data_IF_495095693070
#
_entry.id   IF_495095693070
#
_cell.length_a   1.000
_cell.length_b   1.000
_cell.length_c   1.000
_cell.angle_alpha   90.00
_cell.angle_beta   90.00
_cell.angle_gamma   90.00
#
_symmetry.space_group_name_H-M   'P 1'
#
loop_
_entity.id
_entity.type
_entity.pdbx_description
1 polymer ?
#
# COMPACT_ATOMS: atom_id res chain seq x y z
N UNK A 1 12.39 -49.25 8.29
CA UNK A 1 13.36 -48.49 6.89
C UNK A 1 12.58 -47.09 6.66
N UNK A 2 12.20 -46.30 7.55
CA UNK A 2 11.05 -45.36 7.34
C UNK A 2 11.63 -43.64 7.59
N UNK A 3 13.31 -43.72 7.32
CA UNK A 3 13.80 -42.26 8.51
C UNK A 3 14.26 -41.33 6.58
N UNK A 4 13.31 -41.02 5.02
CA UNK A 4 14.07 -40.78 4.51
C UNK A 4 12.66 -39.98 3.43
N UNK A 5 11.28 -39.55 4.30
CA UNK A 5 10.15 -39.04 3.53
C UNK A 5 10.25 -37.36 3.49
N UNK A 6 10.96 -36.97 4.68
CA UNK A 6 10.59 -36.02 4.97
C UNK A 6 12.06 -35.23 4.59
N UNK A 7 13.08 -35.82 4.08
CA UNK A 7 14.04 -35.20 3.60
C UNK A 7 13.77 -34.75 1.51
N UNK A 8 12.69 -35.80 1.43
CA UNK A 8 12.32 -35.69 0.07
C UNK A 8 11.11 -34.30 -0.17
N UNK A 9 10.21 -34.53 0.34
CA UNK A 9 9.66 -32.98 0.54
C UNK A 9 9.98 -31.78 0.60
N UNK A 10 11.38 -31.93 1.27
CA UNK A 10 11.96 -30.68 1.29
C UNK A 10 12.55 -29.94 0.24
N UNK A 11 12.97 -30.88 -0.39
CA UNK A 11 13.87 -30.90 -1.63
C UNK A 11 12.91 -30.07 -2.76
N UNK A 12 11.91 -30.67 -2.80
CA UNK A 12 10.54 -30.33 -3.61
C UNK A 12 10.21 -29.18 -3.50
N UNK A 13 10.07 -29.02 -2.33
CA UNK A 13 9.36 -27.59 -2.12
C UNK A 13 10.19 -26.02 -2.44
N UNK A 14 11.58 -26.64 -2.15
CA UNK A 14 13.05 -25.84 -2.34
C UNK A 14 12.76 -25.09 -3.93
N UNK A 15 12.89 -26.19 -4.65
CA UNK A 15 12.84 -26.29 -6.03
C UNK A 15 11.59 -26.00 -6.82
N UNK A 16 10.32 -26.05 -6.30
CA UNK A 16 9.29 -24.90 -7.01
C UNK A 16 9.29 -23.42 -6.56
N UNK A 17 9.60 -23.08 -5.24
CA UNK A 17 9.91 -22.22 -4.26
C UNK A 17 11.01 -21.17 -5.63
N UNK A 18 12.15 -22.12 -6.12
CA UNK A 18 13.06 -21.62 -6.80
C UNK A 18 12.07 -21.03 -8.35
N UNK A 19 11.77 -21.83 -8.63
CA UNK A 19 11.06 -21.63 -10.44
C UNK A 19 10.18 -20.61 -9.63
N UNK A 20 9.70 -20.57 -8.87
CA UNK A 20 8.18 -19.43 -9.02
C UNK A 20 9.21 -18.04 -8.54
N UNK A 21 10.10 -17.91 -7.90
CA UNK A 21 11.13 -16.70 -7.86
C UNK A 21 12.11 -16.67 -9.18
N UNK A 22 12.29 -17.22 -10.12
CA UNK A 22 12.84 -17.16 -11.53
C UNK A 22 12.07 -16.63 -12.14
N UNK A 23 10.39 -16.98 -12.03
CA UNK A 23 9.64 -16.87 -12.85
C UNK A 23 9.22 -15.23 -12.40
N UNK A 24 8.92 -15.01 -11.46
CA UNK A 24 8.98 -13.46 -11.18
C UNK A 24 9.95 -12.54 -11.39
N UNK A 25 11.26 -13.02 -11.42
CA UNK A 25 12.23 -11.89 -11.51
C UNK A 25 12.18 -11.77 -12.70
N UNK A 26 12.01 -12.50 -13.70
CA UNK A 26 11.98 -12.81 -15.37
C UNK A 26 11.18 -11.55 -15.50
N UNK A 27 9.35 -12.22 -15.00
CA UNK A 27 8.82 -10.96 -15.44
C UNK A 27 8.86 -9.55 -14.85
N UNK A 28 9.79 -9.65 -13.98
CA UNK A 28 9.75 -8.29 -13.91
C UNK A 28 11.04 -7.37 -14.16
N UNK A 29 11.99 -8.32 -14.97
CA UNK A 29 12.95 -8.10 -15.93
C UNK A 29 12.09 -7.23 -17.36
N UNK A 30 10.98 -8.07 -17.56
CA UNK A 30 10.30 -7.61 -18.83
C UNK A 30 9.67 -6.45 -18.34
N UNK A 31 8.98 -6.36 -17.48
CA UNK A 31 8.04 -5.38 -17.31
C UNK A 31 9.09 -3.72 -17.08
N UNK A 32 9.99 -4.05 -16.42
CA UNK A 32 11.08 -2.43 -16.34
C UNK A 32 11.56 -2.94 -17.81
N UNK A 33 12.45 -3.64 -18.53
CA UNK A 33 12.96 -3.13 -19.64
C UNK A 33 11.96 -2.38 -20.65
N UNK A 34 10.61 -3.01 -20.82
CA UNK A 34 9.94 -2.04 -21.54
C UNK A 34 9.59 -0.75 -21.67
N UNK A 35 9.64 0.21 -20.50
CA UNK A 35 9.10 1.44 -20.28
C UNK A 35 11.02 1.83 -20.43
N UNK A 36 12.16 1.54 -20.01
CA UNK A 36 13.46 2.01 -19.83
C UNK A 36 13.62 2.15 -20.93
N UNK A 37 13.09 1.87 -22.37
CA UNK A 37 13.82 1.77 -23.71
C UNK A 37 13.25 2.68 -24.32
N UNK A 38 11.97 3.74 -24.53
CA UNK A 38 11.37 4.58 -24.49
C UNK A 38 12.09 5.64 -23.75
N UNK A 39 12.46 5.64 -22.27
CA UNK A 39 12.90 6.43 -21.73
C UNK A 39 14.61 7.22 -22.12
N UNK A 40 15.13 6.47 -22.28
CA UNK A 40 16.64 6.30 -23.02
C UNK A 40 16.62 6.95 -24.56
N UNK A 41 15.51 6.44 -25.13
CA UNK A 41 15.65 7.27 -26.60
C UNK A 41 14.76 8.12 -26.43
N UNK A 42 14.13 8.81 -25.71
CA UNK A 42 13.93 9.97 -25.45
C UNK A 42 14.83 11.14 -25.35
N UNK A 43 15.72 10.75 -24.12
CA UNK A 43 16.40 11.37 -23.09
C UNK A 43 17.48 11.19 -24.63
N UNK A 44 18.11 10.52 -25.07
CA UNK A 44 19.59 10.37 -26.21
C UNK A 44 18.93 11.64 -27.04
N UNK A 45 17.36 11.50 -27.70
CA UNK A 45 17.11 12.45 -28.54
C UNK A 45 16.96 13.84 -28.36
N UNK A 46 16.41 14.40 -26.80
CA UNK A 46 16.38 15.69 -26.12
C UNK A 46 18.32 16.18 -26.54
N UNK A 47 18.85 15.09 -25.88
CA UNK A 47 20.55 15.52 -26.08
C UNK A 47 21.32 16.06 -26.98
N UNK A 48 20.39 15.13 -28.33
CA UNK A 48 20.95 14.99 -29.89
C UNK A 48 20.34 16.63 -30.41
N UNK A 49 19.38 17.29 -29.76
CA UNK A 49 18.57 17.97 -30.19
C UNK A 49 18.66 19.06 -29.58
N UNK A 50 19.64 19.06 -28.39
CA UNK A 50 19.53 20.41 -27.47
C UNK A 50 19.72 21.73 -27.72
N UNK A 51 20.58 21.71 -29.35
CA UNK A 51 21.17 22.74 -29.53
C UNK A 51 20.39 23.37 -30.93
N UNK A 52 19.07 22.20 -31.56
CA UNK A 52 18.51 22.92 -32.65
C UNK A 52 17.51 23.90 -32.54
N UNK A 53 17.29 24.76 -33.14
CA UNK A 53 16.02 25.39 -33.33
C UNK A 53 14.78 24.90 -33.52
N UNK A 54 13.94 24.55 -32.27
CA UNK A 54 12.99 24.10 -32.46
C UNK A 54 11.78 25.24 -32.77
N UNK A 55 10.97 24.68 -33.67
CA UNK A 55 9.42 25.75 -33.93
C UNK A 55 8.92 25.29 -32.14
N UNK A 56 7.68 26.22 -31.80
CA UNK A 56 6.95 25.86 -30.71
C UNK A 56 6.15 25.24 -30.80
N UNK A 57 5.31 24.55 -31.73
CA UNK A 57 4.35 23.07 -32.04
C UNK A 57 5.15 21.89 -32.10
N UNK A 58 6.67 22.10 -32.34
CA UNK A 58 7.50 20.70 -31.97
C UNK A 58 8.10 20.65 -30.55
N UNK A 59 8.21 22.07 -30.05
CA UNK A 59 8.71 21.52 -28.80
C UNK A 59 7.70 20.90 -27.41
N UNK A 60 6.70 21.70 -28.35
CA UNK A 60 5.29 21.45 -27.38
C UNK A 60 4.98 19.73 -27.88
N UNK A 61 5.29 19.29 -29.01
CA UNK A 61 5.03 17.61 -28.97
C UNK A 61 6.06 16.99 -28.62
N UNK A 62 7.72 17.36 -28.91
CA UNK A 62 8.69 16.83 -27.91
C UNK A 62 8.06 16.55 -26.42
N UNK A 63 7.82 17.91 -25.90
CA UNK A 63 7.67 17.64 -24.17
C UNK A 63 6.28 16.44 -23.84
N UNK A 64 5.34 16.57 -25.02
CA UNK A 64 4.08 15.27 -24.44
C UNK A 64 4.76 14.44 -24.59
N UNK A 65 5.29 13.98 -25.23
CA UNK A 65 6.33 12.24 -25.68
C UNK A 65 7.03 12.12 -24.62
N UNK A 66 8.26 13.43 -23.54
CA UNK A 66 8.19 13.37 -22.74
C UNK A 66 7.53 13.18 -21.52
N UNK A 67 6.53 13.72 -21.23
CA UNK A 67 5.83 13.58 -20.09
C UNK A 67 5.03 11.89 -20.50
N UNK A 68 4.55 11.70 -21.63
CA UNK A 68 3.97 10.02 -21.89
C UNK A 68 5.07 8.99 -21.32
N UNK A 69 6.28 9.37 -21.27
CA UNK A 69 7.40 8.27 -21.56
C UNK A 69 8.19 8.73 -19.78
N UNK A 70 7.72 9.53 -19.24
CA UNK A 70 7.78 9.50 -17.84
C UNK A 70 6.66 8.90 -16.92
N UNK A 71 5.50 9.03 -17.42
CA UNK A 71 4.07 8.49 -16.64
C UNK A 71 4.67 6.78 -16.78
N UNK A 72 4.77 5.84 -17.62
CA UNK A 72 5.22 5.47 -18.05
C UNK A 72 6.47 4.62 -17.13
N UNK A 73 7.46 5.56 -17.28
CA UNK A 73 8.92 4.96 -16.53
C UNK A 73 8.11 5.00 -15.17
N UNK A 74 7.92 5.96 -14.21
CA UNK A 74 7.24 6.00 -12.91
C UNK A 74 6.43 5.29 -12.65
N UNK A 75 5.55 4.43 -13.66
CA UNK A 75 4.57 3.49 -13.04
C UNK A 75 5.11 2.40 -13.19
N UNK A 76 6.58 2.19 -13.50
CA UNK A 76 7.46 1.06 -13.29
C UNK A 76 7.33 0.40 -11.24
N UNK A 77 7.63 1.64 -10.61
CA UNK A 77 7.86 1.61 -9.45
C UNK A 77 6.35 1.10 -8.84
N UNK A 78 5.29 1.40 -9.48
CA UNK A 78 4.03 0.42 -9.24
C UNK A 78 3.99 -1.12 -9.35
N UNK A 79 4.71 -1.29 -10.50
CA UNK A 79 4.78 -2.44 -11.43
C UNK A 79 5.09 -3.69 -10.48
N UNK A 80 5.91 -3.26 -9.66
CA UNK A 80 6.72 -4.20 -8.60
C UNK A 80 5.51 -5.05 -8.05
N UNK A 81 4.56 -4.37 -7.19
CA UNK A 81 3.36 -4.80 -6.54
C UNK A 81 2.36 -5.49 -7.58
N UNK A 82 2.36 -5.71 -8.27
CA UNK A 82 1.63 -6.04 -9.32
C UNK A 82 1.89 -7.37 -9.72
N UNK A 83 3.49 -7.59 -10.18
CA UNK A 83 4.23 -8.70 -10.47
C UNK A 83 4.50 -9.76 -8.91
N UNK A 84 4.49 -9.41 -8.05
CA UNK A 84 4.14 -9.68 -7.09
C UNK A 84 2.77 -10.38 -6.57
N UNK A 85 1.58 -9.60 -6.98
CA UNK A 85 0.31 -10.05 -6.93
C UNK A 85 -0.08 -10.93 -7.79
N UNK A 86 0.86 -10.90 -9.01
CA UNK A 86 -0.06 -11.90 -10.17
C UNK A 86 0.99 -13.29 -10.24
N UNK A 87 2.21 -13.08 -9.80
CA UNK A 87 3.18 -14.32 -9.95
C UNK A 87 3.19 -15.38 -8.24
N UNK A 88 3.05 -14.71 -7.35
CA UNK A 88 3.00 -15.07 -6.09
C UNK A 88 1.55 -15.85 -5.43
N UNK A 89 0.95 -16.70 -5.72
CA UNK A 89 -0.20 -17.35 -5.03
C UNK A 89 -0.11 -17.51 -3.64
N UNK A 90 0.81 -17.60 -2.82
CA UNK A 90 0.87 -17.50 -1.58
C UNK A 90 1.23 -15.84 -1.31
N UNK A 91 1.44 -14.49 -1.77
CA UNK A 91 1.32 -13.22 -1.21
C UNK A 91 -0.04 -12.53 -1.95
N UNK A 92 -0.97 -13.41 -2.79
CA UNK A 92 -2.41 -13.48 -3.30
C UNK A 92 -2.87 -13.95 -1.93
N UNK A 93 -2.84 -14.86 -1.22
CA UNK A 93 -3.62 -15.22 -0.02
C UNK A 93 -3.41 -13.98 1.05
N UNK A 94 -2.35 -13.84 1.08
CA UNK A 94 -1.93 -13.01 2.02
C UNK A 94 -2.04 -11.44 2.19
N UNK A 95 -2.65 -11.21 0.66
CA UNK A 95 -3.04 -9.90 0.69
C UNK A 95 -4.37 -9.68 1.00
N UNK A 96 -5.38 -10.90 0.49
CA UNK A 96 -6.46 -10.90 0.77
C UNK A 96 -6.72 -11.24 2.07
N UNK A 97 -6.46 -11.85 3.02
CA UNK A 97 -6.51 -11.84 4.16
C UNK A 97 -6.62 -10.66 4.58
N UNK A 98 -5.06 -9.66 4.42
CA UNK A 98 -5.06 -8.28 4.53
C UNK A 98 -6.46 -7.15 4.83
N UNK A 99 -6.57 -7.54 3.10
CA UNK A 99 -8.43 -6.71 2.73
C UNK A 99 -9.48 -7.28 3.83
N UNK A 100 -9.64 -8.88 3.63
CA UNK A 100 -11.01 -8.81 4.59
C UNK A 100 -10.65 -8.71 5.85
N UNK A 101 -9.10 -8.38 6.36
CA UNK A 101 -8.79 -8.19 7.83
C UNK A 101 -9.32 -6.38 7.64
N UNK A 102 -9.05 -5.36 6.95
CA UNK A 102 -9.60 -4.02 6.82
C UNK A 102 -11.29 -4.03 6.61
N UNK A 103 -11.43 -4.87 6.04
CA UNK A 103 -13.21 -4.57 5.17
C UNK A 103 -13.72 -4.69 6.76
N UNK A 104 -13.32 -5.87 7.60
CA UNK A 104 -13.91 -6.72 8.91
C UNK A 104 -13.65 -5.55 9.79
N UNK A 105 -12.61 -4.74 10.04
CA UNK A 105 -12.27 -3.59 10.94
C UNK A 105 -13.35 -2.48 11.07
N UNK A 106 -13.99 -2.29 9.82
CA UNK A 106 -15.03 -0.76 9.36
C UNK A 106 -16.38 -1.83 10.39
N UNK A 107 -16.76 -2.95 9.83
CA UNK A 107 -17.80 -3.67 11.10
C UNK A 107 -17.00 -4.05 12.68
N UNK A 108 -16.12 -3.94 12.86
CA UNK A 108 -15.50 -3.92 14.36
C UNK A 108 -15.99 -2.16 15.06
N UNK A 109 -15.17 -1.17 14.09
CA UNK A 109 -15.68 0.04 14.80
C UNK A 109 -17.02 0.55 14.90
N UNK A 110 -17.91 -0.48 13.80
CA UNK A 110 -19.65 -0.14 14.12
C UNK A 110 -20.05 -0.98 15.40
N UNK A 111 -19.17 -1.98 15.92
CA UNK A 111 -19.76 -2.76 16.75
C UNK A 111 -18.71 -2.26 18.33
N UNK A 112 -18.44 -0.85 18.03
CA UNK A 112 -18.01 -0.52 19.64
C UNK A 112 -19.87 -0.34 20.43
N UNK A 113 -20.22 -1.59 20.86
CA UNK A 113 -21.74 -1.67 21.37
C UNK A 113 -22.22 -0.39 21.76
N UNK A 114 -24.18 -0.14 21.48
CA UNK A 114 -24.56 1.02 22.50
C UNK A 114 -24.40 0.78 23.65
N UNK A 115 -24.06 -0.41 24.34
CA UNK A 115 -23.74 -0.33 25.52
C UNK A 115 -22.88 0.24 26.39
N UNK A 116 -21.55 0.25 25.82
CA UNK A 116 -20.46 0.70 26.18
C UNK A 116 -20.35 2.05 26.05
N UNK A 117 -21.49 2.82 24.85
CA UNK A 117 -21.13 4.22 24.79
C UNK A 117 -22.19 4.48 25.83
N UNK A 118 -23.43 4.29 26.19
CA UNK A 118 -24.21 4.18 27.23
C UNK A 118 -23.50 4.05 28.49
N UNK A 119 -22.69 3.46 28.88
CA UNK A 119 -21.77 2.95 29.63
C UNK A 119 -20.92 4.22 30.07
N UNK A 120 -20.06 4.74 29.22
CA UNK A 120 -18.96 5.62 29.11
C UNK A 120 -20.03 7.37 29.46
N UNK A 121 -21.22 7.58 28.73
CA UNK A 121 -22.11 8.57 28.81
C UNK A 121 -22.68 8.84 30.14
N UNK A 122 -22.85 7.29 31.01
CA UNK A 122 -23.64 7.44 32.31
C UNK A 122 -22.21 7.77 32.98
N UNK A 123 -20.99 7.35 32.78
CA UNK A 123 -19.77 7.38 33.56
C UNK A 123 -19.57 9.34 33.78
N UNK A 124 -19.71 9.70 32.12
CA UNK A 124 -19.16 11.44 31.92
C UNK A 124 -20.71 12.08 32.82
N UNK A 125 -21.77 11.53 32.97
CA UNK A 125 -23.08 12.23 33.19
C UNK A 125 -22.55 12.15 34.69
N UNK A 126 -22.24 11.06 35.07
CA UNK A 126 -22.32 10.99 36.99
C UNK A 126 -21.05 12.01 37.29
N UNK A 127 -19.93 11.72 36.24
CA UNK A 127 -19.14 12.52 36.90
C UNK A 127 -18.91 13.69 36.88
N UNK A 128 -20.14 14.63 35.75
CA UNK A 128 -20.14 16.33 35.87
C UNK A 128 -21.23 16.48 37.12
N UNK A 129 -22.42 15.09 37.05
CA UNK A 129 -23.20 15.73 38.29
C UNK A 129 -22.18 15.79 39.89
N UNK A 130 -21.30 15.16 40.38
CA UNK A 130 -20.57 14.98 40.88
C UNK A 130 -19.45 16.31 41.32
N UNK A 131 -19.16 16.70 40.27
CA UNK A 131 -18.47 18.49 39.95
C UNK A 131 -19.45 19.43 39.86
N UNK A 132 -20.65 18.92 39.73
CA UNK A 132 -21.62 20.19 40.13
C UNK A 132 -22.04 20.76 41.27
N UNK A 133 -22.24 19.13 42.49
CA UNK A 133 -22.30 18.99 43.55
C UNK A 133 -20.97 19.76 44.45
N UNK A 134 -19.76 19.46 44.20
CA UNK A 134 -18.82 19.96 44.88
C UNK A 134 -18.50 21.23 44.35
N UNK A 135 -18.80 22.20 43.56
CA UNK A 135 -19.20 23.39 42.79
C UNK A 135 -20.25 24.49 44.05
N UNK A 136 -21.05 23.73 44.29
CA UNK A 136 -22.06 24.47 45.10
C UNK A 136 -21.84 24.12 46.57
N UNK A 137 -21.46 23.12 46.96
CA UNK A 137 -20.86 22.84 48.60
C UNK A 137 -19.81 24.37 48.96
N UNK A 138 -18.29 24.34 47.88
CA UNK A 138 -17.80 25.54 48.08
C UNK A 138 -18.42 26.58 48.37
N UNK A 139 -19.28 27.14 47.32
CA UNK A 139 -20.14 28.30 46.97
C UNK A 139 -20.60 28.90 48.75
N UNK A 140 -21.46 27.61 49.13
CA UNK A 140 -22.04 27.46 50.20
C UNK A 140 -21.17 28.02 51.94
N UNK A 141 -20.17 27.38 51.41
CA UNK A 141 -18.92 27.56 52.86
C UNK A 141 -18.59 29.34 52.54
N UNK A 142 -18.68 29.80 51.34
CA UNK A 142 -18.48 30.77 51.13
C UNK A 142 -19.08 31.76 51.61
N UNK A 143 -20.61 31.89 51.67
CA UNK A 143 -21.46 32.77 52.41
C UNK A 143 -21.56 32.24 54.11
N UNK A 144 -21.34 32.12 54.89
CA UNK A 144 -21.23 31.63 56.18
C UNK A 144 -19.96 32.22 56.79
#
# INVERSE_FOLDING_TARGET
>A
TYRNITSITGIQQRSTFQRNLTSMILLQIIVVIIPIIPFAVSNVYQLITASVIKSSFRAAVEQQVQDMTNIVFYGNNASSFYVYLISSSSYRRDFLQFIQFWHNEDHWNNRVTPATREQNELKETSARAQLQKSNYKINLENII
#
